data_IF_020959094111
#
_entry.id   IF_020959094111
#
_cell.length_a   1.000
_cell.length_b   1.000
_cell.length_c   1.000
_cell.angle_alpha   90.00
_cell.angle_beta   90.00
_cell.angle_gamma   90.00
#
_symmetry.space_group_name_H-M   'P 1'
#
loop_
_entity.id
_entity.type
_entity.pdbx_description
1 polymer ?
#
# COMPACT_ATOMS: atom_id res chain seq x y z
N UNK A 1 -6.12 -5.88 15.51
CA UNK A 1 -5.40 -4.90 13.89
C UNK A 1 -6.22 -5.25 12.95
N UNK A 2 -6.84 -4.24 12.24
CA UNK A 2 -7.90 -4.37 11.45
C UNK A 2 -7.40 -4.60 9.85
N UNK A 3 -8.08 -5.85 9.26
CA UNK A 3 -7.44 -6.24 8.27
C UNK A 3 -7.16 -5.09 7.28
N UNK A 4 -6.09 -4.76 6.84
CA UNK A 4 -5.82 -3.51 6.08
C UNK A 4 -6.07 -4.60 4.69
N UNK A 5 -7.33 -4.18 4.29
CA UNK A 5 -8.04 -4.77 2.68
C UNK A 5 -7.56 -3.55 1.88
N UNK A 6 -7.44 -4.12 0.38
CA UNK A 6 -7.32 -3.31 -0.88
C UNK A 6 -8.74 -1.79 -0.33
N UNK A 7 -10.16 -2.18 -0.41
CA UNK A 7 -11.02 -1.42 -0.05
C UNK A 7 -11.05 -0.61 1.28
N UNK A 8 -10.41 -1.07 2.56
CA UNK A 8 -10.13 -0.14 3.33
C UNK A 8 -8.67 0.64 2.96
N UNK A 9 -7.66 0.20 2.15
CA UNK A 9 -6.83 0.99 1.86
C UNK A 9 -7.39 2.14 0.96
N UNK A 10 -8.33 1.61 0.15
CA UNK A 10 -8.91 2.76 -0.95
C UNK A 10 -9.73 3.69 -0.11
N UNK A 11 -10.43 3.16 0.63
CA UNK A 11 -11.22 4.61 1.32
C UNK A 11 -10.33 5.87 2.52
N UNK A 12 -9.15 4.96 3.10
CA UNK A 12 -7.49 5.72 3.39
C UNK A 12 -7.56 7.03 2.16
N UNK A 13 -7.16 6.21 1.41
CA UNK A 13 -6.54 7.23 0.30
C UNK A 13 -7.48 7.90 -0.35
N UNK A 14 -9.03 7.81 -0.23
CA UNK A 14 -10.27 8.27 -1.02
C UNK A 14 -10.19 10.01 0.06
N UNK A 15 -10.08 9.08 1.59
CA UNK A 15 -10.34 10.46 2.70
C UNK A 15 -9.06 10.85 3.04
N UNK A 16 -8.09 10.87 2.10
CA UNK A 16 -6.66 11.42 2.55
C UNK A 16 -6.83 12.38 1.16
N UNK A 17 -7.30 12.57 0.39
CA UNK A 17 -7.17 13.07 -0.66
C UNK A 17 -6.25 12.84 -1.68
N UNK A 18 -6.69 11.32 -1.63
CA UNK A 18 -5.87 10.82 -2.89
C UNK A 18 -4.49 9.88 -2.94
N UNK A 19 -4.28 10.30 -1.81
CA UNK A 19 -2.80 8.97 -1.09
C UNK A 19 -3.22 8.66 0.30
N UNK A 20 -3.15 7.77 0.74
CA UNK A 20 -2.82 7.17 2.25
C UNK A 20 -1.37 6.98 2.48
N UNK A 21 -0.97 7.53 3.62
CA UNK A 21 0.47 7.10 4.47
C UNK A 21 0.16 5.85 5.26
N UNK A 22 1.15 4.95 4.99
CA UNK A 22 1.20 3.98 5.71
C UNK A 22 2.82 3.36 6.46
N UNK A 23 2.83 3.36 7.44
CA UNK A 23 3.86 3.16 8.79
C UNK A 23 4.13 1.51 8.35
N UNK A 24 5.10 1.15 8.09
CA UNK A 24 6.10 -0.60 7.98
C UNK A 24 6.38 -0.16 9.63
N UNK A 25 6.20 -1.45 9.44
CA UNK A 25 7.22 -1.97 11.02
C UNK A 25 7.96 -1.88 11.27
N UNK A 26 9.33 -1.77 9.87
CA UNK A 26 10.40 -1.42 10.02
C UNK A 26 10.71 0.02 9.86
N UNK A 27 9.62 0.66 10.34
CA UNK A 27 9.90 2.36 10.74
C UNK A 27 9.67 3.41 9.80
N UNK A 28 9.70 2.65 8.42
CA UNK A 28 9.69 3.62 6.84
C UNK A 28 8.39 3.98 6.93
N UNK A 29 7.79 5.07 6.01
CA UNK A 29 6.54 5.04 5.36
C UNK A 29 6.71 4.96 4.07
N UNK A 30 5.40 4.06 3.85
CA UNK A 30 4.76 3.74 2.42
C UNK A 30 3.89 4.97 1.91
N UNK A 31 3.75 5.26 0.71
CA UNK A 31 2.33 6.52 0.64
C UNK A 31 1.69 5.41 -0.66
N UNK A 32 0.38 5.09 -0.50
CA UNK A 32 -0.57 4.07 -1.14
C UNK A 32 -1.45 5.39 -2.03
N UNK A 33 -1.54 5.19 -2.97
CA UNK A 33 -2.92 6.25 -4.34
C UNK A 33 -3.07 4.83 -4.76
N UNK A 34 -4.08 5.34 -5.88
CA UNK A 34 -4.69 4.83 -6.33
C UNK A 34 -5.08 5.68 -7.81
N UNK A 35 -4.70 5.13 -8.94
CA UNK A 35 -5.05 5.67 -10.30
C UNK A 35 -6.08 5.15 -11.09
N UNK A 36 -7.22 5.57 -11.00
CA UNK A 36 -8.46 4.86 -11.83
C UNK A 36 -8.83 3.64 -10.83
N UNK A 37 -8.55 2.56 -11.56
CA UNK A 37 -8.48 0.81 -10.51
C UNK A 37 -7.28 0.81 -10.46
N UNK A 38 -6.08 0.56 -10.67
CA UNK A 38 -4.75 0.71 -10.04
C UNK A 38 -4.37 0.94 -8.65
N UNK A 39 -4.11 0.31 -7.97
CA UNK A 39 -3.36 0.73 -6.57
C UNK A 39 -1.97 0.59 -6.76
N UNK A 40 -1.42 2.04 -6.13
CA UNK A 40 0.15 2.43 -6.80
C UNK A 40 0.48 2.39 -5.09
N UNK A 41 1.67 2.07 -4.60
CA UNK A 41 2.32 2.46 -3.67
C UNK A 41 3.69 2.74 -4.27
N UNK A 42 4.24 3.99 -3.10
CA UNK A 42 5.93 5.00 -3.77
C UNK A 42 5.84 4.69 -2.07
N UNK A 43 7.37 4.60 -2.28
CA UNK A 43 8.26 4.68 -0.99
C UNK A 43 8.87 5.36 -1.07
N UNK A 44 9.69 5.92 0.22
CA UNK A 44 10.37 7.37 0.78
C UNK A 44 11.63 7.48 -0.28
N UNK A 45 12.25 6.02 -1.22
CA UNK A 45 13.11 6.99 -2.13
C UNK A 45 12.12 7.42 -3.27
N UNK A 46 10.88 7.49 -3.64
CA UNK A 46 10.62 7.86 -4.21
C UNK A 46 9.94 6.59 -5.72
N UNK A 47 10.31 5.01 -4.82
CA UNK A 47 10.20 4.37 -6.26
C UNK A 47 8.70 3.72 -6.36
N UNK A 48 8.02 3.40 -6.97
CA UNK A 48 6.29 3.15 -6.88
C UNK A 48 6.60 2.11 -8.10
N UNK A 49 5.48 1.34 -6.85
CA UNK A 49 5.19 0.08 -7.23
C UNK A 49 4.04 -0.13 -7.37
N UNK A 50 2.94 -0.81 -8.46
CA UNK A 50 1.74 -1.27 -8.70
C UNK A 50 1.32 -2.79 -7.99
N UNK A 51 0.23 -2.49 -7.11
CA UNK A 51 -0.23 -3.58 -6.97
C UNK A 51 -1.12 -4.63 -8.49
N UNK A 52 -0.12 -5.33 -8.29
CA UNK A 52 -1.17 -6.68 -9.21
C UNK A 52 -2.15 -7.88 -8.50
N UNK A 53 -1.74 -7.92 -7.07
CA UNK A 53 -2.75 -8.76 -7.17
C UNK A 53 -3.05 -7.99 -5.58
N UNK A 54 -4.25 -7.68 -5.27
CA UNK A 54 -4.56 -7.00 -3.95
C UNK A 54 -5.45 -8.28 -3.06
N UNK A 55 -6.04 -8.02 -1.82
CA UNK A 55 -6.73 -8.80 -1.23
C UNK A 55 -6.31 -10.41 -1.13
N UNK A 56 -4.84 -10.79 -1.29
CA UNK A 56 -4.80 -12.55 -0.59
C UNK A 56 -4.68 -12.40 0.94
N UNK A 57 -6.21 -12.83 1.73
CA UNK A 57 -6.83 -13.30 3.03
C UNK A 57 -5.46 -14.58 3.32
N UNK A 58 -4.99 -13.96 4.64
CA UNK A 58 -3.78 -15.02 5.20
C UNK A 58 -4.57 -15.09 6.89
N UNK A 59 -4.26 -16.15 7.65
CA UNK A 59 -4.87 -16.29 9.11
C UNK A 59 -4.28 -15.21 9.72
N UNK A 60 -2.75 -14.62 9.64
CA UNK A 60 -2.58 -13.31 10.19
C UNK A 60 -2.51 -12.29 9.52
N UNK A 61 -2.87 -11.86 8.30
CA UNK A 61 -3.49 -10.86 7.67
C UNK A 61 -3.75 -10.70 6.31
N UNK A 62 -3.41 -9.89 5.48
CA UNK A 62 -3.47 -10.04 4.03
C UNK A 62 -2.56 -9.44 3.15
N UNK A 63 -2.15 -10.56 2.39
CA UNK A 63 -1.09 -9.69 1.19
C UNK A 63 -1.18 -9.01 0.34
N UNK A 64 -0.22 -8.16 -0.35
CA UNK A 64 -0.81 -7.61 -1.57
C UNK A 64 0.54 -7.76 -2.43
N UNK A 65 -0.02 -8.51 -3.52
CA UNK A 65 1.61 -8.49 -4.59
C UNK A 65 1.28 -7.48 -5.00
N UNK A 66 2.86 -6.98 -5.34
CA UNK A 66 3.32 -5.88 -6.28
C UNK A 66 4.48 -6.13 -6.81
N UNK A 67 4.37 -5.62 -8.25
CA UNK A 67 5.22 -5.38 -9.50
C UNK A 67 6.44 -5.28 -9.27
N UNK A 68 7.09 -4.26 -8.27
CA UNK A 68 8.31 -3.84 -8.37
C UNK A 68 8.42 -3.50 -6.91
N UNK A 69 9.83 -3.99 -6.77
CA UNK A 69 10.38 -3.91 -5.13
C UNK A 69 10.87 -2.46 -4.68
N UNK A 70 10.19 -3.00 -3.51
CA UNK A 70 10.11 -0.89 -2.42
C UNK A 70 11.42 -1.47 -1.85
N UNK A 71 12.06 -0.36 -1.50
CA UNK A 71 13.30 -0.58 -0.18
C UNK A 71 13.24 0.93 0.94
N UNK A 72 13.31 0.24 1.93
CA UNK A 72 13.14 1.79 2.85
C UNK A 72 14.76 2.19 3.01
N UNK A 73 14.41 3.77 3.14
CA UNK A 73 15.68 4.82 3.18
C UNK A 73 16.13 4.37 4.58
N UNK A 74 17.28 4.25 4.45
CA UNK A 74 18.27 4.12 5.98
C UNK A 74 18.28 5.32 6.93
#
# INVERSE_FOLDING_TARGET
AGKMNASDIAKAIKMGKGKASLKTVSGGTLTAWMKGKDLYLTDENGNSSKVTIADVNQSNGVIHVVDTVLLPKK
#
